data_IF_499833201980
#
_entry.id   IF_499833201980
#
_cell.length_a   1.000
_cell.length_b   1.000
_cell.length_c   1.000
_cell.angle_alpha   90.00
_cell.angle_beta   90.00
_cell.angle_gamma   90.00
#
_symmetry.space_group_name_H-M   'P 1'
#
loop_
_entity.id
_entity.type
_entity.pdbx_description
1 polymer ?
#
# COMPACT_ATOMS: atom_id res chain seq x y z
N UNK A 1 -36.28 20.65 33.75
CA UNK A 1 -37.67 20.92 33.99
C UNK A 1 -38.57 19.44 33.54
N UNK A 2 -39.00 18.92 34.35
CA UNK A 2 -39.56 17.47 33.99
C UNK A 2 -40.84 17.77 33.31
N UNK A 3 -41.61 18.92 33.25
CA UNK A 3 -42.44 19.50 32.57
C UNK A 3 -42.34 19.51 31.13
N UNK A 4 -41.35 19.73 30.75
CA UNK A 4 -40.89 20.37 29.52
C UNK A 4 -39.37 19.65 28.75
N UNK A 5 -39.37 18.25 29.11
CA UNK A 5 -38.21 17.82 28.71
C UNK A 5 -37.73 17.99 27.55
N UNK A 6 -36.00 18.05 26.97
CA UNK A 6 -35.61 17.62 25.65
C UNK A 6 -35.80 16.35 25.32
N UNK A 7 -37.02 16.00 24.44
CA UNK A 7 -37.10 14.90 23.42
C UNK A 7 -36.70 14.87 22.34
N UNK A 8 -36.27 14.21 21.74
CA UNK A 8 -35.40 14.10 20.51
C UNK A 8 -36.22 14.08 19.03
N UNK A 9 -36.93 12.59 19.99
CA UNK A 9 -38.25 11.59 19.01
C UNK A 9 -39.93 12.53 19.09
N UNK A 10 -39.84 13.44 19.39
CA UNK A 10 -40.82 14.61 19.93
C UNK A 10 -41.23 15.00 18.48
N UNK A 11 -42.47 15.26 18.12
CA UNK A 11 -42.58 15.57 16.58
C UNK A 11 -42.61 17.18 16.10
N UNK A 12 -42.44 17.74 17.62
CA UNK A 12 -42.20 19.27 17.50
C UNK A 12 -40.76 19.57 17.52
N UNK A 13 -39.60 18.58 17.86
CA UNK A 13 -38.46 18.05 18.24
C UNK A 13 -38.30 18.10 16.20
N UNK A 14 -38.82 16.97 15.83
CA UNK A 14 -38.59 16.61 14.30
C UNK A 14 -38.85 17.37 13.33
N UNK A 15 -40.20 18.12 13.30
CA UNK A 15 -40.43 19.45 12.20
C UNK A 15 -39.40 20.63 12.27
N UNK A 16 -38.98 21.02 13.79
CA UNK A 16 -37.95 22.00 13.45
C UNK A 16 -36.67 21.48 13.15
N UNK A 17 -36.24 20.40 12.95
CA UNK A 17 -35.04 19.81 12.57
C UNK A 17 -34.79 19.45 10.98
N UNK A 18 -36.54 19.21 10.49
CA UNK A 18 -36.82 18.89 9.26
C UNK A 18 -36.87 20.61 8.12
N UNK A 19 -37.17 21.89 8.65
CA UNK A 19 -37.65 22.94 8.50
C UNK A 19 -35.93 23.32 8.69
N UNK A 20 -35.16 23.12 9.23
CA UNK A 20 -33.74 23.60 9.08
C UNK A 20 -32.79 22.86 7.89
N UNK A 21 -33.32 21.52 7.98
CA UNK A 21 -32.22 21.00 6.89
C UNK A 21 -32.88 21.58 5.49
N UNK A 22 -34.27 21.83 5.38
CA UNK A 22 -34.73 22.34 4.30
C UNK A 22 -34.27 23.76 3.75
N UNK A 23 -33.97 24.46 4.99
CA UNK A 23 -33.33 26.10 4.57
C UNK A 23 -31.92 25.43 4.39
N UNK A 24 -31.44 24.65 4.82
CA UNK A 24 -29.80 24.05 4.16
C UNK A 24 -29.92 23.49 2.29
N UNK A 25 -30.65 22.59 2.58
CA UNK A 25 -31.17 22.55 1.01
C UNK A 25 -31.38 23.42 0.06
N UNK A 26 -32.11 24.51 0.42
CA UNK A 26 -32.81 25.62 -0.65
C UNK A 26 -31.52 26.27 -1.18
N UNK A 27 -30.27 26.67 0.16
CA UNK A 27 -29.10 27.52 -0.05
C UNK A 27 -28.20 26.41 -0.64
N UNK A 28 -28.20 25.25 -1.10
CA UNK A 28 -27.45 24.70 -1.55
C UNK A 28 -26.29 23.94 -0.70
N UNK A 29 -26.40 24.03 0.54
CA UNK A 29 -25.63 22.97 1.15
C UNK A 29 -25.54 22.43 2.06
N UNK A 30 -26.93 21.10 1.41
CA UNK A 30 -26.92 20.12 1.80
C UNK A 30 -27.02 19.04 0.31
N UNK A 31 -26.34 18.63 0.09
CA UNK A 31 -26.59 17.45 -1.41
C UNK A 31 -26.22 16.15 -0.77
N UNK A 32 -27.16 15.26 -1.64
CA UNK A 32 -26.56 14.15 -1.78
C UNK A 32 -24.60 13.19 -2.30
N UNK A 33 -24.05 12.69 -1.34
CA UNK A 33 -22.85 12.23 -1.49
C UNK A 33 -22.10 11.14 -0.93
N UNK A 34 -20.97 10.66 -1.19
CA UNK A 34 -20.17 9.21 -0.90
C UNK A 34 -19.26 9.49 0.19
N UNK A 35 -19.28 8.54 0.71
CA UNK A 35 -17.92 9.06 1.97
C UNK A 35 -17.62 7.89 2.37
N UNK A 36 -16.15 7.66 2.42
CA UNK A 36 -15.84 6.40 2.84
C UNK A 36 -15.91 6.34 4.45
N UNK A 37 -16.47 5.18 5.33
CA UNK A 37 -16.74 4.47 6.75
C UNK A 37 -16.03 3.77 7.05
N UNK A 38 -15.07 3.83 8.21
CA UNK A 38 -14.87 2.11 8.39
C UNK A 38 -16.02 1.57 9.07
N UNK A 39 -16.10 0.09 8.66
CA UNK A 39 -17.41 -0.72 9.11
C UNK A 39 -16.36 -1.52 9.94
N UNK A 40 -17.61 -1.85 10.96
CA UNK A 40 -17.07 -3.11 12.22
C UNK A 40 -18.17 -4.46 11.84
N UNK A 41 -17.90 -5.25 11.06
CA UNK A 41 -18.59 -6.37 10.94
C UNK A 41 -19.06 -7.42 12.15
N UNK A 42 -18.25 -6.94 12.98
CA UNK A 42 -18.71 -7.71 14.70
C UNK A 42 -19.86 -6.79 15.46
N UNK A 43 -19.76 -6.08 15.33
CA UNK A 43 -20.68 -4.49 15.63
C UNK A 43 -22.17 -4.38 14.48
N UNK A 44 -21.83 -5.12 13.16
CA UNK A 44 -22.82 -4.50 11.96
C UNK A 44 -23.09 -3.10 11.91
N UNK A 45 -21.88 -2.50 12.12
CA UNK A 45 -22.25 -0.99 11.95
C UNK A 45 -21.50 0.05 11.58
N UNK A 46 -21.06 1.15 10.80
CA UNK A 46 -19.95 2.21 10.31
C UNK A 46 -19.63 2.64 11.74
N UNK A 47 -18.46 2.91 11.99
CA UNK A 47 -17.87 3.57 12.81
C UNK A 47 -17.34 4.55 12.83
N UNK A 48 -17.55 6.23 13.69
CA UNK A 48 -17.64 7.31 13.34
C UNK A 48 -16.16 8.31 13.77
N UNK A 49 -15.88 8.66 13.67
CA UNK A 49 -14.05 9.09 13.81
C UNK A 49 -13.79 9.03 15.67
N UNK A 50 -14.89 9.62 16.02
CA UNK A 50 -14.51 9.22 17.72
C UNK A 50 -14.47 8.00 17.87
N UNK A 51 -15.34 7.02 17.66
CA UNK A 51 -14.94 5.62 18.19
C UNK A 51 -13.69 5.08 17.98
N UNK A 52 -13.42 5.73 16.53
CA UNK A 52 -11.79 5.28 16.04
C UNK A 52 -10.57 5.62 16.97
N UNK A 53 -10.96 7.10 17.51
CA UNK A 53 -10.24 7.50 18.55
C UNK A 53 -9.89 7.40 19.56
N UNK A 54 -10.60 6.48 20.18
CA UNK A 54 -10.81 6.12 21.59
C UNK A 54 -9.34 5.07 22.22
N UNK A 55 -9.15 5.81 23.57
CA UNK A 55 -8.08 4.48 24.14
C UNK A 55 -8.04 3.46 23.98
N UNK A 56 -7.28 2.50 23.42
CA UNK A 56 -7.02 1.01 23.48
C UNK A 56 -7.75 0.43 21.87
N UNK A 57 -8.57 1.29 21.06
CA UNK A 57 -9.13 1.11 19.67
C UNK A 57 -7.72 0.80 18.50
N UNK A 58 -6.73 1.23 18.73
CA UNK A 58 -5.37 0.24 17.90
C UNK A 58 -4.82 -0.52 18.94
N UNK A 59 -4.29 -1.20 18.27
CA UNK A 59 -3.48 -2.92 18.85
C UNK A 59 -2.27 -3.03 18.02
N UNK A 60 -0.94 -3.68 18.46
CA UNK A 60 -0.64 -4.53 17.57
C UNK A 60 -0.95 -5.79 17.63
N UNK A 61 -1.13 -6.13 16.04
CA UNK A 61 -1.45 -7.27 15.33
C UNK A 61 -0.19 -8.19 14.88
N UNK A 62 0.11 -9.23 14.68
CA UNK A 62 1.04 -10.10 13.95
C UNK A 62 0.10 -10.11 12.85
N UNK A 63 0.70 -9.91 10.96
CA UNK A 63 -0.10 -10.10 10.02
C UNK A 63 0.81 -10.64 8.96
N UNK A 64 0.46 -11.17 8.66
CA UNK A 64 1.14 -11.85 6.97
C UNK A 64 1.65 -10.10 5.78
N UNK A 65 2.83 -9.88 5.05
CA UNK A 65 2.72 -9.63 4.74
C UNK A 65 3.56 -9.53 3.10
N UNK A 66 3.62 -9.45 2.36
CA UNK A 66 4.06 -9.95 1.24
C UNK A 66 5.30 -8.76 0.19
N UNK A 67 6.07 -9.22 -0.39
CA UNK A 67 7.17 -9.04 -1.59
C UNK A 67 6.70 -9.00 -2.78
N UNK A 68 5.80 -8.87 -3.72
CA UNK A 68 5.23 -9.01 -4.96
C UNK A 68 6.12 -9.15 -6.35
N UNK A 69 6.33 -9.57 -7.11
CA UNK A 69 7.10 -9.66 -8.17
C UNK A 69 6.04 -9.33 -9.67
N UNK A 70 6.69 -8.80 -10.11
CA UNK A 70 5.86 -7.99 -11.22
C UNK A 70 6.44 -8.11 -12.41
N UNK A 71 6.61 -8.88 -13.42
CA UNK A 71 7.55 -9.25 -14.64
C UNK A 71 7.36 -8.17 -15.47
N UNK A 72 8.33 -7.63 -16.00
CA UNK A 72 8.68 -6.57 -16.61
C UNK A 72 8.14 -7.24 -18.27
N UNK A 73 7.18 -5.94 -19.50
CA UNK A 73 7.10 -5.96 -20.91
C UNK A 73 8.06 -5.92 -21.13
N UNK A 74 8.74 -4.70 -21.07
CA UNK A 74 9.87 -4.12 -22.05
C UNK A 74 11.39 -3.93 -21.15
N UNK A 75 11.66 -4.59 -20.62
CA UNK A 75 13.22 -4.26 -19.72
C UNK A 75 14.23 -3.66 -20.38
N UNK A 76 14.86 -2.72 -20.00
CA UNK A 76 16.22 -2.15 -20.31
C UNK A 76 17.43 -3.28 -20.72
N UNK A 77 18.09 -3.47 -21.34
CA UNK A 77 18.97 -4.35 -22.09
C UNK A 77 20.33 -4.91 -20.84
N UNK A 78 19.99 -4.25 -19.98
CA UNK A 78 20.94 -4.02 -18.70
C UNK A 78 19.84 -4.59 -17.61
N UNK A 79 18.79 -4.61 -17.59
CA UNK A 79 17.95 -5.21 -16.77
C UNK A 79 17.67 -6.89 -17.35
N UNK A 80 17.98 -6.80 -18.76
CA UNK A 80 17.41 -8.49 -19.14
C UNK A 80 18.28 -9.15 -19.02
N UNK A 81 19.73 -8.85 -19.11
CA UNK A 81 21.11 -9.57 -18.80
C UNK A 81 21.67 -10.24 -18.11
N UNK A 82 20.79 -10.15 -16.71
CA UNK A 82 20.66 -11.34 -16.11
C UNK A 82 19.45 -12.04 -15.38
N UNK A 83 19.08 -13.13 -15.64
CA UNK A 83 17.59 -13.63 -14.95
C UNK A 83 16.60 -12.51 -15.61
N UNK A 84 15.32 -12.97 -15.16
CA UNK A 84 14.42 -12.19 -15.45
C UNK A 84 14.23 -10.79 -14.85
N UNK A 85 13.76 -10.06 -15.42
CA UNK A 85 13.70 -8.64 -14.57
C UNK A 85 12.25 -8.40 -14.49
N UNK A 86 11.77 -8.00 -12.95
CA UNK A 86 10.68 -7.61 -12.30
C UNK A 86 10.95 -6.20 -11.60
N UNK A 87 10.26 -5.65 -11.59
CA UNK A 87 9.72 -4.52 -10.34
C UNK A 87 8.90 -5.56 -9.16
N UNK A 88 9.30 -5.44 -7.87
CA UNK A 88 9.00 -5.24 -6.63
C UNK A 88 8.24 -4.29 -5.63
N UNK A 89 7.35 -4.68 -5.17
CA UNK A 89 6.35 -3.85 -4.19
C UNK A 89 5.75 -4.75 -2.83
N UNK A 90 6.50 -3.81 -1.79
CA UNK A 90 5.63 -4.53 -0.74
C UNK A 90 4.69 -4.12 -0.06
N UNK A 91 3.53 -5.08 0.56
CA UNK A 91 2.06 -4.77 0.33
C UNK A 91 2.04 -5.82 1.88
N UNK A 92 0.88 -5.27 2.61
CA UNK A 92 0.20 -5.81 3.92
C UNK A 92 -1.11 -6.66 3.14
N UNK A 93 -1.63 -5.80 2.19
CA UNK A 93 -2.85 -6.83 1.73
C UNK A 93 -2.43 -7.60 0.12
N UNK A 94 -2.22 -8.33 1.06
CA UNK A 94 -1.68 -9.16 -0.81
C UNK A 94 -3.00 -9.80 -1.42
N UNK A 95 -4.22 -9.90 -0.86
CA UNK A 95 -5.32 -10.08 -1.38
C UNK A 95 -5.75 -9.72 -2.69
N UNK A 96 -5.37 -8.00 -2.66
CA UNK A 96 -5.58 -7.06 -3.62
C UNK A 96 -5.48 -7.30 -4.79
N UNK A 97 -3.65 -7.95 -4.75
CA UNK A 97 -3.06 -8.26 -5.93
C UNK A 97 -3.89 -8.46 -6.92
N UNK A 98 -4.66 -9.50 -7.37
CA UNK A 98 -5.51 -9.91 -8.50
C UNK A 98 -6.23 -9.15 -8.77
N UNK A 99 -6.43 -8.01 -8.52
CA UNK A 99 -7.38 -6.57 -9.03
C UNK A 99 -6.23 -5.63 -9.59
N UNK A 100 -4.83 -5.86 -9.63
CA UNK A 100 -3.97 -5.01 -9.71
C UNK A 100 -4.06 -4.43 -10.95
N UNK A 101 -3.90 -3.10 -11.06
CA UNK A 101 -3.93 -2.89 -12.99
C UNK A 101 -2.90 -2.09 -13.60
N UNK A 102 -1.91 -1.58 -12.19
CA UNK A 102 -0.64 -1.22 -12.90
C UNK A 102 0.42 -0.64 -11.38
N UNK A 103 1.43 -0.72 -11.98
CA UNK A 103 2.20 -0.20 -10.92
C UNK A 103 2.51 1.55 -11.05
N UNK A 104 2.80 2.23 -9.54
CA UNK A 104 3.33 3.59 -9.48
C UNK A 104 4.49 3.81 -8.86
N UNK A 105 5.09 4.73 -9.78
CA UNK A 105 6.41 4.86 -9.42
C UNK A 105 6.32 6.47 -9.27
N UNK A 106 7.17 6.71 -7.99
CA UNK A 106 7.43 8.35 -7.74
C UNK A 106 8.82 8.80 -8.74
N UNK A 107 7.56 10.20 -9.20
CA UNK A 107 8.87 11.05 -9.91
C UNK A 107 10.36 11.34 -9.70
N UNK A 108 10.11 11.74 -7.95
CA UNK A 108 11.49 11.92 -7.45
C UNK A 108 12.48 11.22 -7.04
N UNK A 109 11.83 9.75 -6.89
CA UNK A 109 12.22 8.80 -5.97
C UNK A 109 13.50 8.04 -6.94
N UNK A 110 14.14 7.98 -6.48
CA UNK A 110 15.70 6.69 -6.75
C UNK A 110 15.28 5.52 -7.04
N UNK A 111 15.20 4.80 -7.57
CA UNK A 111 15.36 3.39 -8.16
C UNK A 111 16.46 3.09 -8.50
N UNK A 112 17.16 1.50 -8.13
CA UNK A 112 17.63 1.03 -8.36
C UNK A 112 17.31 -0.25 -9.53
N UNK A 113 18.12 -0.67 -10.24
CA UNK A 113 17.68 -2.27 -11.14
C UNK A 113 19.11 -3.16 -9.96
N UNK A 114 18.86 -4.10 -10.04
CA UNK A 114 19.80 -4.99 -8.32
C UNK A 114 19.82 -6.74 -9.59
N UNK A 115 20.85 -7.13 -10.07
CA UNK A 115 21.30 -8.70 -9.94
C UNK A 115 21.47 -9.39 -9.27
N UNK A 116 20.44 -10.12 -9.01
CA UNK A 116 20.12 -11.46 -7.33
C UNK A 116 20.00 -12.49 -7.95
N UNK A 117 19.78 -13.64 -6.54
CA UNK A 117 18.85 -14.60 -7.02
C UNK A 117 17.77 -14.74 -6.32
N UNK A 118 17.12 -15.15 -6.50
CA UNK A 118 15.50 -15.49 -5.72
C UNK A 118 15.65 -16.85 -4.71
N UNK A 119 15.55 -16.15 -3.31
CA UNK A 119 15.87 -17.11 -1.80
C UNK A 119 15.27 -18.01 -2.10
N UNK A 120 13.84 -18.06 -2.43
CA UNK A 120 12.96 -19.01 -2.59
C UNK A 120 13.58 -20.32 -3.97
N UNK A 121 13.49 -19.81 -4.62
CA UNK A 121 13.78 -20.94 -5.89
C UNK A 121 15.26 -21.19 -6.61
N UNK A 122 16.19 -20.67 -6.02
CA UNK A 122 17.57 -20.14 -6.71
C UNK A 122 17.70 -19.35 -8.00
N UNK A 123 16.47 -18.94 -8.61
CA UNK A 123 16.77 -18.34 -10.08
C UNK A 123 17.48 -17.34 -9.94
N UNK A 124 18.06 -16.72 -10.93
CA UNK A 124 18.77 -15.79 -11.38
C UNK A 124 17.59 -14.58 -11.89
N UNK A 125 17.68 -13.42 -11.01
CA UNK A 125 16.57 -12.19 -11.02
C UNK A 125 17.31 -10.91 -11.19
N UNK A 126 16.62 -9.80 -11.86
CA UNK A 126 16.95 -8.70 -11.92
C UNK A 126 15.59 -8.01 -11.30
N UNK A 127 15.76 -7.15 -10.12
CA UNK A 127 14.37 -6.71 -9.75
C UNK A 127 15.35 -4.94 -9.22
N UNK A 128 14.17 -4.39 -9.49
CA UNK A 128 13.75 -3.02 -9.76
C UNK A 128 12.95 -2.89 -8.46
N UNK A 129 13.48 -1.96 -7.42
CA UNK A 129 13.03 -1.27 -5.99
C UNK A 129 13.38 0.15 -5.83
N UNK A 130 12.68 0.76 -5.44
CA UNK A 130 13.29 2.61 -4.82
C UNK A 130 14.74 1.94 -3.58
N UNK A 131 15.64 3.03 -3.99
CA UNK A 131 17.34 2.86 -3.62
C UNK A 131 17.29 3.23 -2.00
N UNK A 132 16.16 3.89 -1.85
CA UNK A 132 16.20 3.96 -0.30
C UNK A 132 16.01 2.54 0.52
N UNK A 133 15.18 1.19 -0.01
CA UNK A 133 15.00 0.51 0.23
C UNK A 133 15.75 -0.90 -0.04
N UNK A 134 16.93 -0.55 -0.89
CA UNK A 134 17.73 -1.61 -1.23
C UNK A 134 18.19 -2.37 0.26
N UNK A 135 18.63 -2.01 1.07
CA UNK A 135 19.37 -2.64 2.72
C UNK A 135 18.09 -3.37 3.31
N UNK A 136 16.99 -2.91 3.20
CA UNK A 136 15.38 -3.89 3.73
C UNK A 136 15.19 -5.23 2.80
N UNK A 137 15.41 -5.42 1.62
CA UNK A 137 15.61 -6.43 0.61
C UNK A 137 16.60 -7.28 0.40
N UNK A 138 17.91 -6.62 0.35
CA UNK A 138 19.39 -7.17 0.41
C UNK A 138 20.33 -6.94 1.69
N UNK A 139 21.24 -7.77 2.21
CA UNK A 139 21.74 -7.76 2.80
C UNK A 139 23.16 -7.23 2.85
N UNK A 140 23.59 -6.00 2.78
CA UNK A 140 24.60 -5.31 2.88
C UNK A 140 26.30 -5.99 2.44
N UNK A 141 26.33 -6.70 3.30
CA UNK A 141 27.52 -8.09 3.16
C UNK A 141 27.51 -8.86 2.14
N UNK A 142 26.30 -8.96 1.13
CA UNK A 142 26.68 -9.32 0.41
C UNK A 142 26.34 -8.83 -1.45
N UNK A 143 26.76 -7.41 -0.76
CA UNK A 143 27.14 -6.67 -1.90
C UNK A 143 28.25 -6.67 -2.32
N UNK A 144 28.43 -6.11 -3.98
CA UNK A 144 29.48 -7.02 -4.83
C UNK A 144 29.92 -8.29 -4.89
N UNK A 145 29.26 -9.70 -3.98
CA UNK A 145 29.83 -10.67 -4.11
C UNK A 145 29.97 -11.21 -4.87
N UNK A 146 30.28 -11.97 -6.06
CA UNK A 146 30.72 -12.97 -7.32
C UNK A 146 29.19 -13.69 -7.47
N UNK A 147 28.38 -13.59 -8.00
CA UNK A 147 26.86 -13.60 -8.53
C UNK A 147 27.11 -15.36 -9.35
N UNK A 148 28.62 -15.95 -10.26
CA UNK A 148 28.59 -16.77 -10.39
C UNK A 148 29.04 -18.08 -9.09
N UNK A 149 29.31 -17.69 -7.79
CA UNK A 149 29.86 -18.44 -7.30
C UNK A 149 28.82 -19.15 -6.14
N UNK A 150 27.42 -18.24 -6.02
CA UNK A 150 26.53 -18.75 -5.83
C UNK A 150 25.88 -20.02 -5.84
N UNK A 151 25.51 -20.85 -4.25
CA UNK A 151 24.45 -22.26 -4.54
C UNK A 151 23.07 -21.98 -4.09
N UNK A 152 22.20 -22.09 -4.18
CA UNK A 152 20.97 -22.50 -3.55
C UNK A 152 21.26 -23.01 -2.52
N UNK A 153 20.52 -22.03 -1.08
CA UNK A 153 20.86 -22.62 0.01
C UNK A 153 21.68 -21.90 1.22
N UNK A 154 22.92 -21.19 0.00
CA UNK A 154 23.84 -20.19 0.86
C UNK A 154 23.10 -18.77 1.40
N UNK A 155 23.69 -18.62 2.80
CA UNK A 155 23.05 -17.45 3.74
C UNK A 155 22.98 -16.49 3.61
N UNK A 156 23.95 -15.76 2.69
CA UNK A 156 24.19 -14.99 1.70
C UNK A 156 24.26 -14.96 0.61
N UNK A 157 23.10 -14.31 -0.32
CA UNK A 157 22.76 -13.98 -1.37
C UNK A 157 23.21 -13.31 -2.05
N UNK A 158 24.08 -13.26 -3.07
CA UNK A 158 25.21 -11.93 -3.47
C UNK A 158 24.13 -11.26 -4.21
N UNK A 159 24.64 -9.71 -4.42
CA UNK A 159 23.60 -8.93 -5.60
C UNK A 159 25.02 -7.77 -5.93
N UNK A 160 24.35 -7.58 -7.67
CA UNK A 160 24.90 -5.97 -7.72
C UNK A 160 24.33 -4.99 -8.49
N UNK A 161 24.11 -3.81 -7.62
CA UNK A 161 23.85 -2.96 -8.81
C UNK A 161 23.88 -2.46 -9.59
N UNK A 162 23.51 -2.75 -10.87
CA UNK A 162 23.61 -2.69 -12.38
C UNK A 162 22.71 -1.50 -12.85
N UNK A 163 21.87 -0.80 -12.59
CA UNK A 163 22.13 0.48 -12.97
C UNK A 163 21.04 1.76 -11.31
N UNK A 164 20.92 2.83 -11.94
CA UNK A 164 19.89 3.97 -11.46
C UNK A 164 19.17 5.05 -12.03
N UNK A 165 17.85 5.01 -11.60
CA UNK A 165 16.67 5.57 -12.52
C UNK A 165 15.54 6.53 -11.61
N UNK A 166 15.60 7.37 -12.12
CA UNK A 166 14.26 8.61 -11.42
C UNK A 166 13.17 7.72 -12.04
N UNK A 167 11.96 7.49 -10.99
CA UNK A 167 10.64 7.14 -11.58
C UNK A 167 10.38 7.77 -12.83
N UNK A 168 10.48 8.89 -13.22
CA UNK A 168 10.27 9.26 -14.71
C UNK A 168 10.88 8.36 -15.83
N UNK A 169 11.88 7.58 -15.40
CA UNK A 169 12.56 6.81 -16.57
C UNK A 169 11.96 5.33 -16.50
N UNK A 170 11.07 5.26 -15.75
CA UNK A 170 10.37 4.42 -15.65
C UNK A 170 8.81 4.24 -16.42
N UNK A 171 8.42 4.98 -16.88
CA UNK A 171 7.33 5.15 -16.80
C UNK A 171 7.00 4.89 -18.23
N UNK A 172 6.31 3.90 -18.99
CA UNK A 172 5.63 3.11 -20.19
C UNK A 172 5.55 1.57 -20.52
#
# INVERSE_FOLDING_TARGET
DMNDPYITYDNRYIETLWWLLKQLYGKNLLYKGYTIQPYSPAAGTGLSSHELNQPGCYRDVKDTTCVAQFKMKNPRPEMAAWGTPYFIAWTTTPWTLPSNTALCVGPKIDYVAVQSYNGYTGQPITVVLAKALLYTHFNQKAEGLDLEAYKPGDKLIPFKVVGEYKGTDLVG
#
